data_IF_281904142856
#
_entry.id   IF_281904142856
#
_cell.length_a   1.000
_cell.length_b   1.000
_cell.length_c   1.000
_cell.angle_alpha   90.00
_cell.angle_beta   90.00
_cell.angle_gamma   90.00
#
_symmetry.space_group_name_H-M   'P 1'
#
loop_
_entity.id
_entity.type
_entity.pdbx_description
1 polymer ?
#
# COMPACT_ATOMS: atom_id res chain seq x y z
N UNK A 1 -1.97 -10.96 5.44
CA UNK A 1 -1.25 -11.03 4.66
C UNK A 1 -1.50 -12.12 3.70
N UNK A 2 -1.54 -12.50 2.27
CA UNK A 2 -2.33 -12.82 1.43
C UNK A 2 -0.78 -13.22 0.58
N UNK A 3 -0.40 -14.02 0.77
CA UNK A 3 0.88 -14.95 -0.14
C UNK A 3 0.68 -15.80 -1.10
N UNK A 4 1.20 -14.98 -2.53
CA UNK A 4 0.70 -15.90 -3.87
C UNK A 4 1.98 -16.05 -4.45
N UNK A 5 1.75 -17.13 -5.31
CA UNK A 5 2.90 -17.15 -6.42
C UNK A 5 2.87 -16.61 -7.71
N UNK A 6 3.77 -15.79 -8.56
CA UNK A 6 3.26 -15.64 -10.14
C UNK A 6 4.18 -16.43 -10.61
N UNK A 7 3.66 -16.53 -11.63
CA UNK A 7 3.86 -17.33 -12.96
C UNK A 7 4.12 -16.53 -14.03
N UNK A 8 5.16 -16.88 -15.13
CA UNK A 8 4.86 -15.86 -16.42
C UNK A 8 4.38 -17.05 -17.24
N UNK A 9 3.40 -16.51 -17.96
CA UNK A 9 3.58 -16.70 -19.21
C UNK A 9 2.80 -14.86 -20.11
N UNK A 10 2.51 -14.67 -21.21
CA UNK A 10 1.67 -13.31 -21.65
C UNK A 10 0.68 -13.32 -21.28
N UNK A 11 0.29 -14.00 -20.24
CA UNK A 11 -1.44 -13.70 -19.75
C UNK A 11 -1.10 -14.63 -18.08
N UNK A 12 -1.12 -13.22 -17.07
CA UNK A 12 -1.22 -13.34 -15.94
C UNK A 12 -2.62 -14.31 -15.31
N UNK A 13 -2.01 -15.80 -14.62
CA UNK A 13 -2.61 -16.27 -14.49
C UNK A 13 -2.80 -16.28 -12.89
N UNK A 14 -3.55 -15.59 -12.26
CA UNK A 14 -3.85 -15.17 -10.38
C UNK A 14 -4.89 -16.61 -10.61
N UNK A 15 -3.91 -17.01 -9.57
CA UNK A 15 -5.05 -18.17 -8.89
C UNK A 15 -5.27 -17.68 -7.65
N UNK A 16 -6.91 -17.28 -7.43
CA UNK A 16 -7.72 -17.27 -6.27
C UNK A 16 -7.54 -18.12 -5.16
N UNK A 17 -6.77 -17.72 -4.06
CA UNK A 17 -7.76 -18.72 -2.79
C UNK A 17 -8.37 -17.86 -1.84
N UNK A 18 -9.08 -19.17 -1.12
CA UNK A 18 -10.39 -18.00 0.32
C UNK A 18 -9.38 -17.38 0.86
N UNK A 19 -10.13 -16.47 0.95
CA UNK A 19 -9.53 -15.18 2.37
C UNK A 19 -10.61 -15.62 3.65
N UNK A 20 -9.51 -16.08 4.14
CA UNK A 20 -9.56 -16.35 5.91
C UNK A 20 -9.76 -14.68 6.69
N UNK A 21 -10.82 -14.57 6.96
CA UNK A 21 -11.53 -13.06 7.27
C UNK A 21 -10.84 -12.62 9.06
N UNK A 22 -10.36 -13.92 9.66
CA UNK A 22 -10.27 -13.63 10.98
C UNK A 22 -8.05 -13.89 10.80
N UNK A 23 -7.69 -13.05 10.91
CA UNK A 23 -6.24 -12.95 11.49
C UNK A 23 -5.12 -12.37 10.62
N UNK A 24 -4.23 -11.24 11.13
CA UNK A 24 -3.08 -11.19 10.39
C UNK A 24 -2.16 -12.19 10.96
N UNK A 25 -2.58 -13.30 10.43
CA UNK A 25 -1.49 -14.73 9.59
C UNK A 25 -0.40 -14.15 8.68
N UNK A 26 0.80 -14.33 9.05
CA UNK A 26 1.95 -14.62 8.08
C UNK A 26 1.24 -15.83 7.52
N UNK A 27 1.06 -16.00 6.09
CA UNK A 27 0.96 -16.82 5.42
C UNK A 27 2.20 -17.03 4.72
N UNK A 28 2.89 -18.58 4.66
CA UNK A 28 3.97 -19.17 3.98
C UNK A 28 3.25 -19.59 2.54
N UNK A 29 4.72 -19.22 1.73
CA UNK A 29 3.40 -20.01 0.45
C UNK A 29 3.93 -21.44 0.53
N UNK A 30 2.81 -22.31 -0.11
CA UNK A 30 3.11 -23.54 0.63
C UNK A 30 3.34 -23.87 -0.97
N UNK A 31 4.68 -24.41 -0.62
CA UNK A 31 5.89 -25.51 -1.91
C UNK A 31 4.85 -26.49 -2.38
N UNK A 32 3.96 -27.38 -1.46
CA UNK A 32 3.30 -28.52 -2.03
C UNK A 32 2.22 -27.84 -3.18
N UNK A 33 1.69 -26.98 -2.76
CA UNK A 33 0.85 -26.55 -3.25
C UNK A 33 1.26 -25.91 -5.05
N UNK A 34 2.22 -25.45 -5.04
CA UNK A 34 3.41 -24.83 -6.23
C UNK A 34 3.75 -25.72 -7.07
N UNK A 35 4.18 -26.84 -6.77
CA UNK A 35 4.09 -27.99 -7.39
C UNK A 35 2.92 -28.72 -8.15
N UNK A 36 1.86 -28.63 -7.09
CA UNK A 36 0.49 -29.38 -8.03
C UNK A 36 0.28 -28.50 -9.27
N UNK A 37 0.29 -26.89 -8.93
CA UNK A 37 -0.33 -26.01 -9.82
C UNK A 37 1.42 -26.36 -11.13
N UNK A 38 2.32 -26.02 -10.64
CA UNK A 38 3.30 -26.41 -11.85
C UNK A 38 2.57 -27.82 -12.56
N UNK A 39 2.62 -29.05 -11.70
CA UNK A 39 2.06 -29.93 -12.91
C UNK A 39 0.87 -30.03 -13.84
N UNK A 40 -0.24 -29.28 -13.20
CA UNK A 40 -1.29 -28.89 -13.88
C UNK A 40 -1.18 -28.20 -14.98
N UNK A 41 -0.38 -27.21 -15.03
CA UNK A 41 0.33 -26.27 -16.04
C UNK A 41 0.94 -26.81 -17.03
N UNK A 42 1.98 -27.63 -16.54
CA UNK A 42 2.61 -28.84 -17.47
C UNK A 42 1.52 -29.77 -18.29
N UNK A 43 0.49 -30.15 -18.13
CA UNK A 43 -0.83 -30.80 -18.03
C UNK A 43 -1.65 -30.46 -19.09
N UNK A 44 -1.80 -28.90 -19.17
CA UNK A 44 -2.20 -28.56 -19.78
C UNK A 44 -1.89 -27.78 -21.39
N UNK A 45 -0.40 -28.31 -21.21
CA UNK A 45 0.59 -27.49 -22.11
C UNK A 45 1.14 -26.28 -22.29
N UNK A 46 1.22 -25.89 -21.09
CA UNK A 46 1.63 -24.70 -20.61
C UNK A 46 3.13 -24.66 -19.73
N UNK A 47 4.01 -25.01 -20.40
CA UNK A 47 5.66 -25.08 -19.83
C UNK A 47 5.81 -24.16 -18.64
N UNK A 48 4.84 -22.85 -17.62
CA UNK A 48 5.56 -22.26 -17.27
C UNK A 48 6.17 -22.53 -15.95
N UNK A 49 7.04 -21.61 -15.67
CA UNK A 49 8.18 -21.43 -14.12
C UNK A 49 7.56 -20.08 -13.96
N UNK A 50 7.76 -20.86 -12.33
CA UNK A 50 7.79 -19.57 -11.14
C UNK A 50 9.00 -18.46 -11.34
N UNK A 51 8.04 -17.33 -11.58
CA UNK A 51 9.08 -16.05 -11.56
C UNK A 51 9.10 -14.93 -10.41
N UNK A 52 7.95 -15.03 -9.27
CA UNK A 52 8.34 -15.05 -7.98
C UNK A 52 6.92 -14.91 -7.20
N UNK A 53 6.66 -14.01 -6.65
CA UNK A 53 5.64 -14.11 -5.52
C UNK A 53 4.89 -13.11 -5.45
N UNK A 54 3.69 -12.58 -5.05
CA UNK A 54 3.09 -11.59 -4.30
C UNK A 54 1.95 -11.25 -3.12
N UNK A 55 2.00 -10.09 -2.66
CA UNK A 55 1.21 -10.61 -1.39
C UNK A 55 0.89 -8.72 -1.01
N UNK A 56 -0.01 -8.58 0.08
CA UNK A 56 -0.55 -7.27 0.49
C UNK A 56 -0.03 -7.31 1.86
N UNK A 57 0.21 -5.40 1.47
CA UNK A 57 0.31 -4.80 3.04
C UNK A 57 -0.81 -3.83 2.83
N UNK A 58 -2.01 -4.20 3.80
CA UNK A 58 -3.36 -3.55 3.86
C UNK A 58 -2.96 -2.24 4.95
N UNK A 59 -2.81 -1.07 4.29
CA UNK A 59 -2.48 0.21 4.80
C UNK A 59 -1.13 0.37 5.12
N UNK A 60 -0.33 -0.47 4.99
CA UNK A 60 1.10 -0.72 5.74
C UNK A 60 1.93 0.09 4.75
N UNK A 61 1.46 0.53 3.28
CA UNK A 61 2.61 0.73 1.85
C UNK A 61 3.28 -0.44 1.61
N UNK A 62 4.09 -0.55 0.45
CA UNK A 62 4.47 -1.18 -0.16
C UNK A 62 6.32 -1.29 0.70
N UNK A 63 6.59 -2.62 0.87
CA UNK A 63 7.97 -2.54 1.46
C UNK A 63 8.48 -4.45 1.87
N UNK A 64 9.70 -4.16 2.01
CA UNK A 64 9.40 -6.04 2.69
C UNK A 64 9.74 -5.93 4.18
N UNK A 65 8.82 -6.82 4.62
CA UNK A 65 9.10 -7.49 5.91
C UNK A 65 10.96 -8.24 6.39
N UNK A 66 11.25 -8.59 7.30
CA UNK A 66 12.32 -9.64 7.38
C UNK A 66 11.72 -10.85 7.32
N UNK A 67 10.57 -11.24 7.56
CA UNK A 67 10.04 -12.62 6.64
C UNK A 67 10.01 -12.58 5.25
N UNK A 68 9.59 -11.78 4.83
CA UNK A 68 9.34 -11.31 2.87
C UNK A 68 10.82 -11.34 2.29
N UNK A 69 11.46 -10.80 3.22
CA UNK A 69 12.88 -10.72 2.62
C UNK A 69 13.74 -12.33 2.72
N UNK A 70 13.43 -13.10 3.64
CA UNK A 70 13.76 -14.50 3.87
C UNK A 70 13.25 -15.02 2.69
N UNK A 71 11.84 -14.81 2.74
CA UNK A 71 11.06 -15.38 1.51
C UNK A 71 11.96 -15.22 -0.14
N UNK A 72 11.94 -13.93 -0.18
CA UNK A 72 12.36 -13.60 -1.39
C UNK A 72 13.92 -14.22 -1.70
N UNK A 73 14.21 -14.56 -0.41
CA UNK A 73 16.00 -15.12 -0.70
C UNK A 73 15.58 -16.61 -0.93
N UNK A 74 15.04 -17.15 -1.01
CA UNK A 74 14.62 -18.71 -1.35
C UNK A 74 14.21 -18.80 -2.82
N UNK A 75 13.15 -17.59 -3.21
CA UNK A 75 12.80 -17.53 -4.56
C UNK A 75 14.48 -17.36 -5.39
N UNK A 76 15.14 -16.47 -5.04
CA UNK A 76 16.16 -15.92 -5.58
C UNK A 76 16.97 -16.88 -5.63
N UNK A 77 17.36 -17.76 -4.68
CA UNK A 77 18.13 -18.99 -4.83
C UNK A 77 17.74 -20.06 -6.31
N UNK A 78 16.58 -20.20 -6.39
CA UNK A 78 15.69 -21.00 -7.35
C UNK A 78 16.15 -20.58 -9.03
N UNK A 79 15.70 -18.39 -8.55
CA UNK A 79 15.98 -18.09 -9.85
C UNK A 79 16.17 -16.07 -9.35
N UNK A 80 18.03 -16.35 -10.04
CA UNK A 80 18.04 -15.17 -9.65
C UNK A 80 17.23 -13.64 -9.95
N UNK A 81 16.43 -14.09 -11.03
CA UNK A 81 15.51 -13.03 -11.45
C UNK A 81 14.24 -13.41 -10.61
N UNK A 82 13.85 -13.71 -9.70
CA UNK A 82 12.96 -13.89 -9.06
C UNK A 82 12.38 -12.40 -8.65
N UNK A 83 11.01 -12.19 -8.45
CA UNK A 83 10.40 -10.49 -7.82
C UNK A 83 9.33 -10.58 -7.05
N UNK A 84 10.00 -10.22 -6.08
CA UNK A 84 8.68 -9.80 -4.85
C UNK A 84 7.85 -8.90 -5.45
N UNK A 85 6.31 -9.07 -5.10
CA UNK A 85 5.74 -7.63 -5.30
C UNK A 85 4.67 -7.96 -4.56
N UNK A 86 4.43 -6.37 -3.82
CA UNK A 86 3.98 -5.79 -2.61
C UNK A 86 2.35 -5.29 -3.20
N UNK A 87 1.28 -4.94 -2.96
CA UNK A 87 0.09 -4.20 -2.93
C UNK A 87 -0.51 -4.21 -1.75
N UNK A 88 -0.60 -2.52 -2.02
CA UNK A 88 -1.24 -2.24 -0.45
C UNK A 88 -2.74 -1.16 -1.37
N UNK A 89 -4.06 -2.55 -0.75
CA UNK A 89 -5.47 -2.34 -1.19
C UNK A 89 -5.77 -0.96 -0.59
N UNK A 90 -5.61 -0.93 0.70
CA UNK A 90 -6.19 0.46 1.40
C UNK A 90 -6.26 1.69 0.73
N UNK A 91 -4.44 2.16 0.42
CA UNK A 91 -4.00 3.30 -0.59
C UNK A 91 -4.63 3.10 -1.88
N UNK A 92 -4.69 1.99 -2.48
CA UNK A 92 -4.96 1.87 -3.88
C UNK A 92 -6.88 2.71 -3.89
N UNK A 93 -6.39 3.93 -4.18
CA UNK A 93 -7.61 4.40 -4.22
C UNK A 93 -8.10 6.04 -5.88
N UNK A 94 -8.94 6.10 -6.18
CA UNK A 94 -8.71 7.07 -7.28
C UNK A 94 -8.53 6.54 -8.56
N UNK A 95 -8.60 4.69 -8.29
CA UNK A 95 -7.92 4.55 -10.19
C UNK A 95 -6.54 4.33 -10.05
N UNK A 96 -5.41 4.73 -8.86
CA UNK A 96 -4.04 4.70 -8.63
C UNK A 96 -4.15 3.11 -8.19
N UNK A 97 -3.31 2.26 -8.60
CA UNK A 97 -2.63 0.77 -7.37
C UNK A 97 -1.34 1.75 -6.84
N UNK A 98 -1.37 1.16 -5.63
CA UNK A 98 -0.33 1.15 -4.54
C UNK A 98 0.06 -0.26 -4.87
N UNK A 99 1.46 -0.11 -5.71
CA UNK A 99 1.91 -1.90 -6.13
C UNK A 99 3.64 -1.14 -6.26
N UNK A 100 3.85 -2.19 -5.81
CA UNK A 100 5.81 -2.03 -5.55
C UNK A 100 6.58 -3.66 -6.04
N UNK A 101 7.28 -3.73 -6.74
CA UNK A 101 8.24 -4.60 -7.25
C UNK A 101 9.73 -4.71 -6.71
N UNK A 102 9.99 -5.72 -6.11
CA UNK A 102 11.50 -5.49 -5.31
C UNK A 102 12.33 -6.78 -5.53
N UNK A 103 13.64 -6.93 -5.51
CA UNK A 103 14.60 -7.61 -5.34
C UNK A 103 15.85 -7.51 -4.24
N UNK A 104 16.46 -8.74 -3.93
CA UNK A 104 17.43 -8.63 -2.81
C UNK A 104 18.90 -7.73 -3.69
N UNK A 105 19.00 -7.10 -2.60
CA UNK A 105 20.45 -6.62 -3.37
C UNK A 105 21.56 -7.75 -2.30
N UNK A 106 22.63 -7.79 -3.51
CA UNK A 106 23.55 -9.03 -3.13
C UNK A 106 24.60 -8.46 -2.14
N UNK A 107 24.90 -8.98 -1.04
CA UNK A 107 25.67 -8.20 -0.63
C UNK A 107 27.22 -7.92 -0.45
N UNK A 108 27.71 -9.05 -1.33
CA UNK A 108 28.97 -8.58 -2.26
C UNK A 108 29.01 -7.59 -3.15
N UNK A 109 28.25 -7.52 -3.49
CA UNK A 109 28.41 -6.01 -4.31
C UNK A 109 28.16 -5.17 -4.28
N UNK A 110 27.85 -4.67 -2.76
CA UNK A 110 27.61 -3.45 -1.82
C UNK A 110 29.20 -2.86 -1.84
N UNK A 111 30.23 -4.68 -0.99
CA UNK A 111 31.26 -4.42 -0.35
C UNK A 111 32.59 -3.83 -1.58
N UNK A 112 31.80 -4.40 -3.29
CA UNK A 112 32.48 -4.16 -4.14
C UNK A 112 32.46 -2.53 -4.80
N UNK A 113 31.78 -2.02 -3.72
CA UNK A 113 31.40 -0.75 -4.37
C UNK A 113 30.62 -0.65 -5.65
N UNK A 114 29.93 -1.70 -6.39
CA UNK A 114 29.25 -1.57 -7.47
C UNK A 114 27.83 -1.36 -7.19
N UNK A 115 26.89 -0.50 -8.12
CA UNK A 115 25.58 -0.49 -8.04
C UNK A 115 24.88 -1.45 -7.46
N UNK A 116 23.98 -1.77 -6.47
CA UNK A 116 23.22 -2.92 -6.10
C UNK A 116 21.81 -2.84 -7.43
N UNK A 117 21.87 -1.97 -8.42
CA UNK A 117 20.65 -1.80 -8.64
C UNK A 117 20.98 -2.51 -10.19
N UNK A 118 20.13 -3.58 -11.40
CA UNK A 118 20.30 -3.60 -12.42
C UNK A 118 19.88 -2.41 -12.95
N UNK A 119 20.98 -1.98 -14.02
CA UNK A 119 20.62 -0.84 -14.96
C UNK A 119 20.07 -1.39 -15.77
N UNK A 120 18.93 0.30 -15.84
CA UNK A 120 17.59 -0.06 -16.90
C UNK A 120 17.78 1.24 -17.41
N UNK A 121 17.17 1.73 -18.42
CA UNK A 121 17.15 2.93 -19.09
C UNK A 121 15.94 3.57 -18.63
N UNK A 122 15.17 3.09 -17.39
CA UNK A 122 13.70 3.41 -17.03
C UNK A 122 13.75 3.68 -15.39
N UNK A 123 15.50 4.50 -15.30
CA UNK A 123 15.75 4.93 -13.90
C UNK A 123 14.78 6.26 -13.58
N UNK A 124 14.24 6.74 -14.34
CA UNK A 124 13.91 8.01 -13.96
C UNK A 124 11.98 8.32 -14.31
N UNK A 125 11.99 6.64 -14.30
CA UNK A 125 10.43 6.54 -13.78
C UNK A 125 10.19 6.07 -12.51
N UNK A 126 11.15 5.58 -11.60
CA UNK A 126 11.26 5.14 -10.44
C UNK A 126 10.71 6.18 -9.39
N UNK A 127 9.58 6.02 -8.74
CA UNK A 127 8.91 6.50 -8.09
C UNK A 127 9.64 6.74 -6.77
N UNK A 128 9.33 8.43 -5.87
CA UNK A 128 10.37 8.78 -4.76
C UNK A 128 10.52 7.45 -3.84
N UNK A 129 11.11 6.79 -3.00
CA UNK A 129 11.03 5.57 -2.14
C UNK A 129 9.81 6.48 -0.71
N UNK A 130 9.04 5.40 -0.65
CA UNK A 130 8.36 6.00 0.92
C UNK A 130 9.92 6.06 1.55
N UNK A 131 9.41 6.83 3.11
CA UNK A 131 10.00 6.42 4.45
C UNK A 131 10.04 5.28 4.65
N UNK A 132 8.52 5.02 4.69
CA UNK A 132 8.35 3.28 5.48
C UNK A 132 9.14 2.60 4.70
N UNK A 133 9.50 2.04 3.64
CA UNK A 133 10.61 1.29 2.54
C UNK A 133 11.90 2.05 3.05
N UNK A 134 12.19 3.02 3.20
CA UNK A 134 13.73 3.25 3.55
C UNK A 134 13.91 2.74 5.08
N UNK A 135 13.45 3.32 6.23
CA UNK A 135 13.60 2.16 7.46
C UNK A 135 13.52 0.90 7.32
N UNK A 136 12.97 0.30 6.94
CA UNK A 136 12.72 -1.02 6.15
C UNK A 136 13.81 -1.68 5.15
N UNK A 137 14.58 -1.17 5.14
CA UNK A 137 15.78 -1.52 4.63
C UNK A 137 15.65 -1.18 3.24
N UNK A 138 14.90 -0.32 2.36
CA UNK A 138 15.31 -0.16 0.95
C UNK A 138 16.71 0.50 0.95
N UNK A 139 16.87 -0.08 -0.35
CA UNK A 139 18.52 0.56 -1.02
C UNK A 139 19.47 -0.44 -0.44
N UNK A 140 19.27 -1.06 1.42
CA UNK A 140 20.18 -1.36 1.84
C UNK A 140 20.45 -3.17 1.81
N UNK A 141 19.15 -3.35 1.91
CA UNK A 141 18.73 -5.07 1.69
C UNK A 141 17.95 -5.50 0.77
N UNK A 142 17.17 -4.38 -0.13
CA UNK A 142 16.41 -5.14 -1.57
C UNK A 142 16.33 -3.69 -2.32
N UNK A 143 16.07 -3.79 -3.34
CA UNK A 143 15.80 -2.76 -4.20
C UNK A 143 14.23 -2.27 -4.73
N UNK A 144 13.99 -1.67 -5.39
CA UNK A 144 12.88 -1.14 -6.38
C UNK A 144 12.86 -1.73 -7.73
N UNK A 145 11.69 -2.03 -8.30
CA UNK A 145 12.04 -2.49 -10.05
C UNK A 145 10.79 -1.05 -10.38
N UNK A 146 10.99 -0.91 -11.46
CA UNK A 146 9.97 0.49 -12.13
C UNK A 146 8.69 -0.62 -12.69
N UNK A 147 7.32 -0.57 -12.19
CA UNK A 147 6.40 -1.59 -12.74
C UNK A 147 5.52 -0.52 -14.07
N UNK A 148 5.44 -1.42 -15.16
CA UNK A 148 4.13 -0.92 -15.58
C UNK A 148 3.27 -1.85 -16.04
N UNK A 149 2.00 -1.82 -15.68
CA UNK A 149 0.73 -2.67 -15.43
C UNK A 149 -0.54 -1.87 -16.68
N UNK A 150 -0.85 -2.87 -17.34
CA UNK A 150 -2.08 -2.20 -18.22
C UNK A 150 -3.49 -2.92 -17.70
N UNK A 151 -4.35 -1.74 -17.77
CA UNK A 151 -5.98 -2.01 -17.49
C UNK A 151 -6.41 -2.17 -18.83
N UNK A 152 -7.36 -2.76 -18.60
CA UNK A 152 -8.85 -2.74 -19.99
C UNK A 152 -9.91 -1.54 -19.10
N UNK A 153 -10.66 -1.05 -19.81
CA UNK A 153 -11.67 -0.42 -19.45
C UNK A 153 -12.27 -0.69 -18.63
N UNK A 154 -12.83 -1.60 -18.09
CA UNK A 154 -13.30 -2.36 -17.13
C UNK A 154 -12.87 -2.60 -15.82
N UNK A 155 -11.84 -2.89 -15.62
CA UNK A 155 -10.69 -2.54 -14.97
C UNK A 155 -10.36 -1.13 -14.35
N UNK A 156 -10.29 -0.24 -15.15
CA UNK A 156 -10.05 1.20 -14.57
C UNK A 156 -11.33 1.70 -14.21
N UNK A 157 -12.28 1.24 -14.76
CA UNK A 157 -13.73 1.74 -14.31
C UNK A 157 -14.01 0.98 -12.68
N UNK A 158 -13.35 -0.21 -12.68
CA UNK A 158 -13.58 -0.76 -11.58
C UNK A 158 -12.50 -0.36 -10.10
N UNK A 159 -11.66 -0.11 -10.79
CA UNK A 159 -10.53 0.79 -9.91
C UNK A 159 -10.85 1.93 -9.33
N UNK A 160 -11.75 3.04 -9.97
CA UNK A 160 -12.34 3.88 -9.55
C UNK A 160 -13.43 3.89 -9.01
N UNK A 161 -14.12 2.93 -8.85
CA UNK A 161 -15.23 2.72 -8.40
C UNK A 161 -14.61 1.94 -6.44
N UNK A 162 -13.26 1.63 -6.39
CA UNK A 162 -13.06 1.16 -5.22
C UNK A 162 -13.29 2.26 -4.13
N UNK A 163 -13.48 1.89 -2.93
CA UNK A 163 -13.55 3.06 -1.83
C UNK A 163 -14.88 3.60 -1.92
N UNK A 164 -15.20 3.73 -3.25
CA UNK A 164 -16.18 4.93 -3.33
C UNK A 164 -17.89 4.14 -2.29
N UNK A 165 -18.21 5.33 -1.27
CA UNK A 165 -19.31 5.20 -0.63
C UNK A 165 -20.38 5.51 -1.39
N UNK A 166 -21.36 4.62 -1.27
CA UNK A 166 -22.84 4.49 -1.85
C UNK A 166 -23.35 5.57 -1.35
N UNK A 167 -23.94 6.16 -2.37
CA UNK A 167 -24.94 7.61 -2.00
C UNK A 167 -25.85 7.43 -0.89
N UNK A 168 -26.65 5.87 -0.74
CA UNK A 168 -27.18 5.60 0.29
C UNK A 168 -26.94 5.77 1.78
N UNK A 169 -25.29 5.48 2.09
CA UNK A 169 -24.64 5.07 3.19
C UNK A 169 -24.03 6.72 3.38
N UNK A 170 -23.74 7.22 2.32
CA UNK A 170 -23.93 8.91 2.40
C UNK A 170 -24.50 10.09 2.51
N UNK A 171 -26.17 9.53 2.44
CA UNK A 171 -26.87 10.13 3.02
C UNK A 171 -27.89 9.56 4.43
N UNK A 172 -27.37 8.49 5.09
CA UNK A 172 -27.69 8.31 5.97
C UNK A 172 -27.49 9.15 7.00
N UNK A 173 -28.34 9.63 7.85
CA UNK A 173 -28.13 10.36 9.12
C UNK A 173 -27.99 9.76 10.08
N UNK A 174 -26.75 10.24 10.91
CA UNK A 174 -26.73 9.47 12.52
C UNK A 174 -27.55 9.77 12.88
N UNK A 175 -27.32 9.38 14.22
CA UNK A 175 -28.43 9.91 15.87
C UNK A 175 -27.35 11.54 16.12
N UNK A 176 -28.25 12.20 16.65
CA UNK A 176 -27.60 13.55 16.55
C UNK A 176 -26.43 13.42 18.21
N UNK A 177 -26.51 12.72 18.84
CA UNK A 177 -25.29 12.42 20.12
C UNK A 177 -24.40 11.26 19.10
N UNK A 178 -24.70 10.72 18.77
CA UNK A 178 -23.42 10.09 18.25
C UNK A 178 -22.58 10.93 17.60
N UNK A 179 -23.05 11.96 16.39
CA UNK A 179 -22.75 12.53 15.56
C UNK A 179 -21.90 13.43 16.34
N UNK A 180 -22.41 13.95 17.17
CA UNK A 180 -21.63 14.83 18.27
C UNK A 180 -20.63 14.35 18.84
N UNK A 181 -21.08 13.31 19.46
CA UNK A 181 -19.38 12.12 20.20
C UNK A 181 -18.36 12.29 19.05
N UNK A 182 -18.83 11.88 18.03
CA UNK A 182 -17.41 11.68 16.41
C UNK A 182 -17.37 12.95 16.34
N UNK A 183 -18.22 14.08 15.90
CA UNK A 183 -17.01 15.23 16.38
C UNK A 183 -16.23 15.93 17.03
N UNK A 184 -16.78 15.74 18.18
CA UNK A 184 -16.18 16.41 19.58
C UNK A 184 -14.45 15.66 19.87
N UNK A 185 -14.66 14.20 19.68
CA UNK A 185 -13.25 13.47 19.13
C UNK A 185 -12.58 14.06 18.41
N UNK A 186 -13.05 14.06 16.85
CA UNK A 186 -12.31 14.88 15.78
C UNK A 186 -11.88 15.94 15.92
N UNK A 187 -12.57 16.78 16.64
CA UNK A 187 -11.92 18.03 17.27
C UNK A 187 -10.94 18.19 17.84
N UNK A 188 -10.55 17.13 19.06
CA UNK A 188 -9.40 16.98 20.09
C UNK A 188 -8.45 16.60 19.03
N UNK A 189 -8.68 15.72 18.11
CA UNK A 189 -7.81 14.95 17.78
C UNK A 189 -6.56 16.20 16.64
N UNK A 190 -7.86 16.55 16.07
CA UNK A 190 -6.89 18.14 15.10
C UNK A 190 -6.59 19.10 15.76
N UNK A 191 -6.76 19.29 17.24
CA UNK A 191 -6.21 20.16 18.20
C UNK A 191 -4.90 19.40 18.66
N UNK A 192 -4.93 17.98 18.73
CA UNK A 192 -3.56 17.60 19.10
C UNK A 192 -2.77 17.76 18.09
N UNK A 193 -3.07 17.59 16.42
CA UNK A 193 -2.32 17.45 15.30
C UNK A 193 -2.07 19.23 15.04
N UNK A 194 -2.64 20.16 15.36
CA UNK A 194 -2.26 21.54 15.26
C UNK A 194 -0.83 21.52 16.22
N UNK A 195 -1.29 21.45 17.65
CA UNK A 195 -0.09 21.28 18.57
C UNK A 195 1.10 20.36 18.09
N UNK A 196 1.14 19.79 17.29
CA UNK A 196 2.20 18.86 16.68
C UNK A 196 2.70 19.35 15.83
N UNK A 197 1.72 20.41 15.09
CA UNK A 197 2.34 20.55 13.74
C UNK A 197 3.38 21.99 13.92
N UNK A 198 2.25 23.23 15.37
CA UNK A 198 3.24 24.19 15.93
C UNK A 198 4.60 23.81 15.95
N UNK A 199 4.66 22.64 16.27
CA UNK A 199 6.12 22.29 17.12
C UNK A 199 7.18 21.64 15.61
N UNK A 200 6.31 21.19 14.97
CA UNK A 200 7.23 20.91 13.66
C UNK A 200 7.97 22.06 13.07
N UNK A 201 7.11 23.09 12.75
CA UNK A 201 7.53 25.03 12.67
C UNK A 201 8.62 25.08 13.33
N UNK A 202 8.38 25.07 14.80
CA UNK A 202 9.42 25.47 15.68
C UNK A 202 10.76 24.70 15.90
N UNK A 203 10.66 23.61 15.52
CA UNK A 203 11.09 22.84 15.14
C UNK A 203 12.17 22.87 13.66
N UNK A 204 12.07 23.15 12.42
CA UNK A 204 12.14 23.68 11.28
C UNK A 204 13.30 24.72 11.52
N UNK A 205 12.64 25.62 11.99
CA UNK A 205 13.10 27.23 12.68
C UNK A 205 14.91 26.94 13.38
N UNK A 206 14.74 25.93 13.64
CA UNK A 206 16.11 25.43 15.14
C UNK A 206 16.66 24.64 14.79
N UNK A 207 16.42 23.47 13.26
CA UNK A 207 17.12 22.33 13.41
C UNK A 207 17.58 22.71 12.11
N UNK A 208 19.17 22.24 11.69
CA UNK A 208 19.77 21.61 10.35
C UNK A 208 18.78 21.44 9.21
N UNK A 209 18.54 21.28 7.88
CA UNK A 209 17.79 20.33 6.89
C UNK A 209 18.21 18.52 6.87
N UNK A 210 19.33 18.49 7.53
CA UNK A 210 19.96 17.06 8.33
C UNK A 210 19.24 16.55 9.35
N UNK A 211 19.20 17.49 10.22
CA UNK A 211 18.77 17.31 11.65
C UNK A 211 17.19 16.81 11.94
N UNK A 212 16.50 17.56 10.68
CA UNK A 212 15.17 17.61 10.43
C UNK A 212 14.57 16.56 9.73
N UNK A 213 15.70 16.04 8.52
CA UNK A 213 15.55 14.73 7.95
C UNK A 213 15.37 13.37 8.89
N UNK A 214 16.85 13.39 9.33
CA UNK A 214 16.64 12.56 10.50
C UNK A 214 15.52 12.61 12.01
N UNK A 215 14.77 13.29 12.03
CA UNK A 215 14.35 13.56 13.38
C UNK A 215 12.68 13.24 12.85
N UNK A 216 12.70 13.73 11.33
CA UNK A 216 10.87 12.88 11.26
C UNK A 216 11.27 11.63 10.15
N UNK A 217 12.20 10.87 10.22
CA UNK A 217 12.12 9.61 10.09
C UNK A 217 10.94 8.97 11.11
N UNK A 218 10.07 8.62 9.83
CA UNK A 218 8.96 7.07 9.86
C UNK A 218 7.73 8.15 10.95
N UNK A 219 7.90 9.90 10.86
CA UNK A 219 7.01 10.73 11.63
C UNK A 219 6.15 10.92 10.21
N UNK A 220 4.78 10.94 11.04
CA UNK A 220 3.18 10.90 9.88
C UNK A 220 3.10 12.37 9.57
N UNK A 221 3.57 13.25 8.36
CA UNK A 221 3.06 14.94 8.43
C UNK A 221 2.04 15.52 9.30
N UNK A 222 2.02 16.14 10.40
CA UNK A 222 0.87 16.57 10.85
C UNK A 222 -0.14 17.60 10.46
N UNK A 223 0.55 18.33 9.41
CA UNK A 223 0.04 19.04 8.26
C UNK A 223 -1.26 18.19 7.78
N UNK A 224 -0.52 17.16 6.66
CA UNK A 224 -1.35 16.51 6.15
C UNK A 224 -2.71 16.04 6.37
N UNK A 225 -2.45 15.18 8.18
CA UNK A 225 -3.30 14.49 8.82
C UNK A 225 -4.33 15.87 9.38
N UNK A 226 -3.66 16.91 9.67
CA UNK A 226 -5.30 17.89 9.78
C UNK A 226 -6.16 18.48 8.95
N UNK A 227 -5.16 18.28 7.87
CA UNK A 227 -6.01 18.32 6.47
C UNK A 227 -7.23 17.63 5.92
N UNK A 228 -6.79 16.25 6.08
CA UNK A 228 -7.47 14.65 5.79
C UNK A 228 -8.26 15.32 6.86
N UNK A 229 -8.74 15.19 7.80
CA UNK A 229 -9.79 15.23 9.69
C UNK A 229 -10.14 16.52 9.39
N UNK A 230 -9.91 17.70 8.75
CA UNK A 230 -10.90 18.98 8.89
C UNK A 230 -12.34 18.35 7.45
N UNK A 231 -11.20 18.21 6.21
CA UNK A 231 -12.04 17.74 4.89
C UNK A 231 -13.25 16.96 5.35
N UNK A 232 -12.63 15.74 6.29
CA UNK A 232 -13.77 14.41 6.77
C UNK A 232 -14.77 15.19 8.14
N UNK A 233 -14.32 16.03 8.79
CA UNK A 233 -15.25 16.70 9.61
C UNK A 233 -16.34 17.30 8.98
N UNK A 234 -15.64 18.39 7.63
CA UNK A 234 -16.40 19.69 7.00
C UNK A 234 -17.16 18.25 6.25
N UNK A 235 -16.81 17.65 5.49
CA UNK A 235 -17.55 16.74 4.47
C UNK A 235 -18.89 15.89 5.80
N UNK A 236 -18.48 15.52 6.64
CA UNK A 236 -19.51 14.65 7.47
C UNK A 236 -20.84 16.12 7.81
N UNK A 237 -20.08 16.92 8.02
CA UNK A 237 -21.07 17.82 8.98
C UNK A 237 -22.08 18.23 7.70
N UNK A 238 -21.70 18.36 6.60
CA UNK A 238 -21.90 19.09 5.04
C UNK A 238 -23.60 18.00 4.65
N UNK A 239 -22.98 16.79 4.87
CA UNK A 239 -23.83 15.94 4.45
C UNK A 239 -25.23 15.35 5.56
N UNK A 240 -24.92 15.45 6.91
CA UNK A 240 -25.51 15.83 8.00
C UNK A 240 -26.70 16.82 7.81
N UNK A 241 -26.08 18.02 7.83
CA UNK A 241 -26.74 19.13 7.37
C UNK A 241 -28.05 18.78 6.60
N UNK A 242 -27.72 18.81 5.01
CA UNK A 242 -28.32 18.63 4.25
C UNK A 242 -29.20 17.50 4.21
N UNK A 243 -29.28 16.16 4.68
CA UNK A 243 -29.61 15.29 4.45
C UNK A 243 -30.85 15.45 5.80
N UNK A 244 -30.62 16.52 6.73
CA UNK A 244 -31.86 16.71 8.17
C UNK A 244 -32.73 17.93 7.51
N UNK A 245 -32.04 18.83 6.53
CA UNK A 245 -32.73 20.18 5.83
C UNK A 245 -33.59 19.37 4.63
N UNK A 246 -33.46 18.14 4.07
CA UNK A 246 -33.97 17.35 2.61
C UNK A 246 -34.90 16.71 3.66
N UNK A 247 -34.99 15.84 4.53
CA UNK A 247 -35.77 15.38 5.56
C UNK A 247 -36.96 16.01 6.15
N UNK A 248 -36.92 17.37 6.64
CA UNK A 248 -37.66 17.97 7.38
C UNK A 248 -38.35 19.19 6.08
N UNK A 249 -37.60 19.02 4.83
CA UNK A 249 -38.54 19.58 3.83
C UNK A 249 -39.74 18.42 2.90
N UNK A 250 -38.99 17.35 2.95
CA UNK A 250 -39.66 16.63 1.86
C UNK A 250 -41.00 15.64 2.65
N UNK A 251 -40.64 15.20 3.85
CA UNK A 251 -41.38 14.65 4.73
C UNK A 251 -42.07 15.02 6.15
N UNK A 252 -42.37 16.93 5.48
CA UNK A 252 -43.23 17.71 6.05
C UNK A 252 -44.92 17.43 4.90
#
# INVERSE_FOLDING_TARGET
>A
MLLRTMFVETNLLTTNFPINPQGVSVEAVDPVFQAKMLDMLKQTGRPEMVVGWYHSHPGFGCWLSGVDINTQQSFEALSERAVAVVVDPIQSVKGKVVIDAFRLINPNVMVLGQEPRQTTSNLGHLQKPSIQALIHGLNRHYYSISINYRKNELEQKMLLNLHKKSWQDGLTLHEFNDHSAINEKTVAEMVSLAKAYNKAIEDEEKMTPQQLAIKNVGKQDPKRHLEESVDSLMTSNIVQSLGTMMSNYIFK
#
